data_IF_472199701544
#
_entry.id   IF_472199701544
#
_cell.length_a   1.000
_cell.length_b   1.000
_cell.length_c   1.000
_cell.angle_alpha   90.00
_cell.angle_beta   90.00
_cell.angle_gamma   90.00
#
_symmetry.space_group_name_H-M   'P 1'
#
loop_
_entity.id
_entity.type
_entity.pdbx_description
1 polymer ?
#
# COMPACT_ATOMS: atom_id res chain seq x y z
N UNK A 1 17.05 12.16 -6.01
CA UNK A 1 15.26 11.97 -6.82
C UNK A 1 15.05 13.30 -7.48
N UNK A 2 13.43 13.32 -8.00
CA UNK A 2 13.02 14.62 -8.66
C UNK A 2 12.03 15.31 -7.78
N UNK A 3 11.82 14.76 -6.52
CA UNK A 3 10.85 15.18 -5.86
C UNK A 3 9.45 14.40 -5.59
N UNK A 4 9.38 13.11 -6.09
CA UNK A 4 8.54 12.01 -6.18
C UNK A 4 8.21 11.91 -4.71
N UNK A 5 9.30 11.30 -3.70
CA UNK A 5 9.60 10.63 -2.69
C UNK A 5 8.53 11.82 -1.90
N UNK A 6 9.13 13.28 -2.17
CA UNK A 6 8.28 14.29 -0.79
C UNK A 6 7.37 14.75 -1.29
N UNK A 7 6.54 14.49 -3.00
CA UNK A 7 5.23 14.23 -3.04
C UNK A 7 4.77 13.32 -2.48
N UNK A 8 4.50 12.12 -2.74
CA UNK A 8 4.44 11.07 -1.60
C UNK A 8 4.25 11.52 -0.52
N UNK A 9 5.32 11.75 0.60
CA UNK A 9 4.98 12.20 1.78
C UNK A 9 4.40 13.40 2.41
N UNK A 10 4.12 14.32 1.30
CA UNK A 10 3.19 15.45 1.69
C UNK A 10 1.79 14.88 1.25
N UNK A 11 1.44 13.89 0.56
CA UNK A 11 0.11 13.63 0.21
C UNK A 11 -0.38 12.99 1.47
N UNK A 12 0.85 11.83 2.14
CA UNK A 12 0.40 11.28 3.05
C UNK A 12 0.48 11.71 4.66
N UNK A 13 0.64 12.91 4.48
CA UNK A 13 1.10 13.88 5.66
C UNK A 13 2.41 13.67 6.92
N UNK A 14 3.30 12.62 5.96
CA UNK A 14 4.56 12.35 6.40
C UNK A 14 5.58 13.67 6.55
N UNK A 15 5.21 14.82 5.29
CA UNK A 15 5.94 15.82 5.37
C UNK A 15 5.10 17.05 5.34
N UNK A 16 5.14 18.06 6.18
CA UNK A 16 4.65 19.58 6.04
C UNK A 16 4.80 19.97 4.28
N UNK A 17 3.78 20.47 3.73
CA UNK A 17 3.65 20.49 2.30
C UNK A 17 2.87 22.04 2.38
N UNK A 18 2.70 22.97 1.81
CA UNK A 18 2.15 24.06 1.03
C UNK A 18 1.49 23.96 0.06
N UNK A 19 0.09 24.47 0.19
CA UNK A 19 -1.09 24.26 -1.43
C UNK A 19 -1.93 23.27 -0.70
N UNK A 20 -3.16 22.75 -1.54
CA UNK A 20 -3.90 22.05 -0.97
C UNK A 20 -3.98 20.48 -1.19
N UNK A 21 -4.54 19.86 -0.69
CA UNK A 21 -4.64 18.32 -1.03
C UNK A 21 -6.28 17.77 -1.07
N UNK A 22 -6.50 16.81 -1.82
CA UNK A 22 -8.08 16.99 -1.84
C UNK A 22 -8.41 15.24 -1.86
N UNK A 23 -9.37 14.43 -1.26
CA UNK A 23 -9.93 13.34 -1.53
C UNK A 23 -10.91 13.45 -1.87
N UNK A 24 -11.04 13.29 -3.29
CA UNK A 24 -13.06 13.58 -3.55
C UNK A 24 -13.32 15.44 -3.19
N UNK A 25 -14.13 15.45 -2.16
CA UNK A 25 -14.46 16.78 -2.05
C UNK A 25 -14.01 17.05 -0.54
N UNK A 26 -13.34 16.21 -0.02
CA UNK A 26 -12.52 16.45 1.06
C UNK A 26 -11.18 16.89 1.48
N UNK A 27 -11.04 18.19 1.72
CA UNK A 27 -9.45 18.67 1.90
C UNK A 27 -8.83 18.06 2.98
N UNK A 28 -7.70 17.37 2.62
CA UNK A 28 -6.55 16.49 3.46
C UNK A 28 -6.00 17.25 3.86
N UNK A 29 -5.01 18.61 3.46
CA UNK A 29 -3.91 19.21 3.68
C UNK A 29 -3.42 18.81 5.16
N UNK A 30 -4.41 19.61 6.06
CA UNK A 30 -4.25 19.59 7.43
C UNK A 30 -4.42 18.14 8.31
N UNK A 31 -4.63 17.28 7.90
CA UNK A 31 -4.74 15.79 8.56
C UNK A 31 -3.28 15.15 8.54
N UNK A 32 -3.44 14.68 10.01
CA UNK A 32 -2.63 13.47 9.83
C UNK A 32 -2.86 12.47 9.35
N UNK A 33 -1.34 11.66 9.20
CA UNK A 33 -1.36 10.75 8.28
C UNK A 33 -2.05 9.53 8.54
N UNK A 34 -2.71 9.15 10.03
CA UNK A 34 -3.57 8.59 10.64
C UNK A 34 -5.14 8.69 10.10
N UNK A 35 -5.32 9.84 9.96
CA UNK A 35 -6.76 10.56 9.80
C UNK A 35 -7.04 10.23 8.16
N UNK A 36 -5.74 10.89 7.30
CA UNK A 36 -5.95 10.69 5.77
C UNK A 36 -6.07 8.93 5.54
N UNK A 37 -5.51 7.86 6.60
CA UNK A 37 -5.59 6.63 6.37
C UNK A 37 -7.19 6.08 6.69
N UNK A 38 -7.62 7.21 7.64
CA UNK A 38 -9.15 6.58 8.29
C UNK A 38 -9.99 6.85 6.95
N UNK A 39 -9.87 8.02 5.96
CA UNK A 39 -10.35 8.78 4.97
C UNK A 39 -10.33 7.95 3.77
N UNK A 40 -9.23 6.70 3.70
CA UNK A 40 -8.89 5.74 2.57
C UNK A 40 -7.91 5.95 2.16
N UNK A 41 -7.19 6.61 2.48
CA UNK A 41 -5.80 6.94 1.72
C UNK A 41 -4.83 5.69 1.82
N UNK A 42 -4.76 4.32 1.14
CA UNK A 42 -3.92 3.24 0.68
C UNK A 42 -2.31 4.00 0.66
N UNK A 43 -1.54 2.97 0.99
CA UNK A 43 -0.17 3.50 0.66
C UNK A 43 0.53 2.00 0.33
N UNK A 44 1.23 1.95 -0.74
CA UNK A 44 2.16 1.06 -1.12
C UNK A 44 3.84 1.91 -1.54
N UNK A 45 4.51 1.40 -0.40
CA UNK A 45 5.65 2.48 0.35
C UNK A 45 6.93 1.58 -1.02
N UNK A 46 7.88 2.74 -1.14
CA UNK A 46 8.67 2.67 -2.28
C UNK A 46 9.96 1.42 -1.98
N UNK A 47 10.31 1.32 -0.75
CA UNK A 47 11.71 0.98 0.09
C UNK A 47 10.32 -0.30 1.24
N UNK A 48 9.91 -1.32 0.80
CA UNK A 48 8.87 -2.38 1.57
C UNK A 48 9.76 -2.72 2.82
N UNK A 49 11.07 -2.69 2.69
CA UNK A 49 11.74 -3.26 4.34
C UNK A 49 11.39 -2.50 5.40
N UNK A 50 12.11 -0.96 4.46
CA UNK A 50 12.01 0.16 5.68
C UNK A 50 10.95 0.73 6.08
N UNK A 51 9.30 1.05 4.98
CA UNK A 51 8.49 1.76 5.50
C UNK A 51 7.11 0.98 5.34
N UNK A 52 7.49 -0.06 4.75
CA UNK A 52 6.46 -1.25 4.54
C UNK A 52 5.89 -2.25 5.49
N UNK A 53 6.74 -2.74 6.09
CA UNK A 53 7.14 -3.57 6.96
C UNK A 53 7.85 -3.44 8.03
N UNK A 54 7.49 -4.18 9.52
CA UNK A 54 8.98 -4.37 10.66
C UNK A 54 8.56 -6.13 10.20
N UNK A 55 9.88 -6.11 9.71
CA UNK A 55 10.38 -7.51 9.39
C UNK A 55 10.75 -8.66 10.34
N UNK A 56 10.72 -8.22 11.69
CA UNK A 56 10.94 -9.51 12.63
C UNK A 56 9.36 -9.87 13.06
N UNK A 57 8.17 -9.09 12.78
CA UNK A 57 6.61 -9.40 12.89
C UNK A 57 6.64 -10.40 12.22
N UNK A 58 5.45 -11.01 12.44
CA UNK A 58 4.65 -11.83 12.12
C UNK A 58 3.77 -11.57 10.57
N UNK A 59 3.22 -12.38 9.57
CA UNK A 59 2.52 -11.96 8.81
C UNK A 59 1.38 -11.12 9.15
N UNK A 60 0.73 -11.75 9.80
CA UNK A 60 -0.50 -11.47 11.04
C UNK A 60 -0.08 -10.04 11.38
N UNK A 61 0.85 -9.80 12.13
CA UNK A 61 1.24 -8.61 12.63
C UNK A 61 1.02 -7.80 11.21
N UNK A 62 2.59 -7.88 10.86
CA UNK A 62 2.19 -6.98 8.78
C UNK A 62 1.26 -6.47 8.47
N UNK A 63 -0.15 -7.45 8.21
CA UNK A 63 -0.82 -7.37 7.40
C UNK A 63 -2.05 -6.61 8.51
N UNK A 64 -1.88 -6.52 10.24
CA UNK A 64 -2.49 -5.53 10.44
C UNK A 64 -2.09 -4.16 10.32
N UNK A 65 -1.08 -3.30 9.88
CA UNK A 65 -0.35 -2.41 9.95
C UNK A 65 -0.80 -1.40 9.75
N UNK A 66 -0.96 -0.36 9.90
CA UNK A 66 -2.20 1.01 9.50
C UNK A 66 -3.36 0.90 10.11
N UNK A 67 -3.62 -0.31 10.26
CA UNK A 67 -5.26 -0.59 10.39
C UNK A 67 -5.68 -1.12 11.00
N UNK A 68 -4.73 -1.60 12.78
CA UNK A 68 -5.03 -1.45 14.27
C UNK A 68 -6.02 -1.60 14.83
N UNK A 69 -7.05 -0.40 14.28
CA UNK A 69 -8.13 0.25 15.02
C UNK A 69 -9.57 0.04 14.19
N UNK A 70 -9.35 -0.68 13.13
CA UNK A 70 -10.46 -0.68 11.91
C UNK A 70 -11.28 -1.86 12.17
N UNK A 71 -12.07 -2.41 12.03
CA UNK A 71 -12.62 -3.76 11.76
C UNK A 71 -12.26 -4.12 10.03
N UNK A 72 -11.55 -5.72 10.34
CA UNK A 72 -11.52 -6.66 11.55
C UNK A 72 -11.12 -6.64 12.90
N UNK A 73 -9.70 -5.59 12.34
CA UNK A 73 -8.32 -5.95 13.40
C UNK A 73 -8.36 -5.41 14.91
N UNK A 74 -9.09 -4.67 14.77
CA UNK A 74 -9.58 -3.73 16.12
C UNK A 74 -10.84 -4.00 17.00
N UNK A 75 -10.91 -4.13 17.81
CA UNK A 75 -11.87 -4.32 19.20
C UNK A 75 -11.26 -2.86 20.12
N UNK A 76 -11.86 -1.63 19.53
CA UNK A 76 -11.54 -0.33 20.65
C UNK A 76 -9.90 -0.61 20.53
N UNK A 77 -9.71 -0.38 21.77
CA UNK A 77 -8.09 0.04 21.79
C UNK A 77 -7.12 -1.43 21.97
N UNK A 78 -7.66 -2.49 21.40
CA UNK A 78 -7.27 -3.92 21.76
C UNK A 78 -7.49 -4.37 19.80
N UNK A 79 -6.14 -5.25 19.74
CA UNK A 79 -6.26 -6.25 18.40
C UNK A 79 -6.76 -7.23 19.09
N UNK A 80 -7.66 -7.36 17.54
CA UNK A 80 -8.67 -8.75 17.80
C UNK A 80 -7.49 -10.49 17.07
N UNK A 81 -6.70 -10.80 17.80
CA UNK A 81 -5.26 -11.60 17.08
C UNK A 81 -5.88 -12.87 16.30
N UNK A 82 -7.77 -13.16 16.65
CA UNK A 82 -8.05 -14.16 16.06
C UNK A 82 -8.57 -13.99 14.71
N UNK A 83 -9.40 -12.47 14.49
CA UNK A 83 -9.55 -11.92 13.66
C UNK A 83 -8.36 -10.92 12.91
N UNK A 84 -7.43 -10.79 13.01
CA UNK A 84 -6.28 -10.68 12.07
C UNK A 84 -6.18 -11.96 11.27
N UNK A 85 -5.88 -12.72 12.58
CA UNK A 85 -5.07 -14.28 11.81
C UNK A 85 -5.91 -14.64 10.89
N UNK A 86 -7.23 -14.42 11.07
CA UNK A 86 -8.22 -15.29 9.74
C UNK A 86 -8.43 -13.96 8.84
N UNK A 87 -7.98 -12.53 8.63
CA UNK A 87 -8.12 -11.94 7.73
C UNK A 87 -6.50 -12.10 6.72
N UNK A 88 -5.57 -12.06 7.52
CA UNK A 88 -4.28 -12.32 6.70
C UNK A 88 -4.21 -14.00 6.10
N UNK A 89 -4.69 -14.39 6.44
CA UNK A 89 -5.35 -16.26 5.73
C UNK A 89 -6.40 -15.92 4.36
N UNK A 90 -7.08 -15.16 4.63
CA UNK A 90 -7.80 -14.60 3.36
C UNK A 90 -7.21 -13.69 2.50
N UNK A 91 -6.09 -13.07 3.04
CA UNK A 91 -5.38 -12.09 2.19
C UNK A 91 -3.93 -13.21 1.52
N UNK A 92 -3.24 -14.45 2.46
CA UNK A 92 -2.71 -15.25 1.64
C UNK A 92 -3.04 -16.03 0.55
N UNK A 93 -4.26 -16.08 0.83
CA UNK A 93 -4.97 -17.22 -0.54
C UNK A 93 -5.56 -16.54 -1.83
N UNK A 94 -6.32 -15.39 -1.51
CA UNK A 94 -6.29 -14.49 -2.06
C UNK A 94 -5.34 -13.61 -3.02
N UNK A 95 -4.29 -12.96 -2.35
CA UNK A 95 -2.94 -12.74 -3.23
C UNK A 95 -2.05 -13.70 -3.37
N UNK A 96 -1.73 -14.96 -3.43
CA UNK A 96 -1.31 -15.86 -3.83
C UNK A 96 0.30 -15.68 -2.76
N UNK A 97 0.08 -15.44 -1.93
CA UNK A 97 1.23 -15.56 -0.91
C UNK A 97 2.34 -16.56 -0.53
N UNK A 98 3.22 -17.18 -1.19
CA UNK A 98 3.65 -18.33 -1.06
C UNK A 98 4.34 -18.11 0.25
N UNK A 99 3.70 -19.02 1.71
CA UNK A 99 4.17 -18.99 3.15
C UNK A 99 3.49 -20.22 3.65
N UNK A 100 4.19 -20.87 4.77
CA UNK A 100 4.01 -21.65 5.42
C UNK A 100 2.54 -21.08 6.46
N UNK A 101 2.43 -19.94 6.80
CA UNK A 101 1.21 -19.19 7.49
C UNK A 101 1.59 -18.38 7.94
N UNK A 102 0.23 -17.68 8.58
CA UNK A 102 0.43 -15.79 9.06
C UNK A 102 1.42 -15.65 10.13
N UNK A 103 1.55 -16.76 10.67
CA UNK A 103 2.28 -16.91 12.08
C UNK A 103 3.51 -16.61 11.95
N UNK A 104 4.20 -17.32 10.45
CA UNK A 104 5.81 -16.92 10.33
C UNK A 104 6.03 -15.30 10.29
N UNK A 105 7.86 -15.12 11.05
CA UNK A 105 8.32 -13.84 11.01
C UNK A 105 8.35 -13.54 9.50
N UNK A 106 7.70 -12.75 8.39
CA UNK A 106 7.58 -11.69 7.63
C UNK A 106 9.24 -12.03 6.76
N UNK A 107 10.40 -11.70 7.33
CA UNK A 107 11.57 -11.73 6.42
C UNK A 107 11.96 -13.14 6.11
N UNK A 108 11.04 -13.70 6.89
CA UNK A 108 11.20 -15.91 6.18
C UNK A 108 10.68 -15.72 4.62
N UNK A 109 10.24 -14.59 4.05
CA UNK A 109 9.48 -14.28 3.06
C UNK A 109 10.54 -14.13 1.63
N UNK A 110 10.44 -14.39 0.48
CA UNK A 110 10.93 -13.92 -0.86
C UNK A 110 10.31 -12.44 -0.49
N UNK A 111 10.94 -11.35 -1.41
CA UNK A 111 10.65 -9.87 -1.88
C UNK A 111 9.36 -9.59 -2.64
N UNK A 112 9.16 -10.78 -3.81
CA UNK A 112 7.47 -11.22 -4.58
C UNK A 112 6.37 -11.01 -3.42
N UNK A 113 6.79 -12.21 -2.43
CA UNK A 113 5.60 -12.49 -1.43
C UNK A 113 5.64 -11.53 -0.39
N UNK A 114 6.71 -10.74 -0.17
CA UNK A 114 6.53 -9.57 1.14
C UNK A 114 5.31 -8.57 0.58
N UNK A 115 5.73 -8.20 -0.91
CA UNK A 115 5.50 -7.41 -1.93
C UNK A 115 3.49 -7.58 -1.98
N UNK A 116 3.64 -8.94 -2.50
CA UNK A 116 2.19 -9.96 -2.29
C UNK A 116 1.35 -9.30 -1.23
N UNK A 117 1.69 -9.36 -0.18
CA UNK A 117 1.42 -9.06 1.31
C UNK A 117 0.72 -7.48 1.65
N UNK A 118 1.74 -6.83 1.52
CA UNK A 118 1.71 -5.14 1.57
C UNK A 118 0.25 -5.12 0.47
N UNK A 119 0.50 -5.23 -1.06
CA UNK A 119 -0.92 -5.19 -1.87
C UNK A 119 -2.10 -5.70 -1.44
N UNK A 120 -1.84 -6.70 -1.05
CA UNK A 120 -3.21 -7.48 -0.51
C UNK A 120 -3.66 -6.67 1.02
N UNK A 121 -2.96 -6.19 2.42
CA UNK A 121 -3.22 -5.62 2.89
C UNK A 121 -3.80 -4.05 2.66
N UNK A 122 -3.23 -3.25 1.64
CA UNK A 122 -3.60 -2.22 1.18
C UNK A 122 -4.91 -2.02 0.50
N UNK A 123 -5.24 -3.21 -0.19
CA UNK A 123 -6.66 -3.50 -1.21
C UNK A 123 -7.75 -4.35 -0.59
N UNK A 124 -7.40 -4.89 0.52
CA UNK A 124 -8.26 -5.74 1.48
C UNK A 124 -9.14 -4.35 2.78
N UNK A 125 -8.59 -3.35 2.49
CA UNK A 125 -8.84 -2.17 3.72
C UNK A 125 -9.66 -1.29 2.52
N UNK A 126 -9.89 -1.87 1.13
CA UNK A 126 -11.10 -0.84 0.30
C UNK A 126 -10.79 0.67 0.28
N UNK A 127 -9.43 0.99 0.07
CA UNK A 127 -8.74 2.43 0.07
C UNK A 127 -9.70 2.98 -1.28
N UNK A 128 -10.06 4.70 -1.35
CA UNK A 128 -10.78 5.21 -1.67
C UNK A 128 -9.63 5.63 -3.12
N UNK A 129 -8.74 5.90 -2.64
CA UNK A 129 -7.21 6.44 -3.18
C UNK A 129 -6.03 5.24 -3.13
N UNK A 130 -5.46 5.37 -3.65
CA UNK A 130 -3.97 4.54 -3.49
C UNK A 130 -2.52 5.16 -3.84
N UNK A 131 -1.71 5.50 -3.09
CA UNK A 131 -0.88 6.09 -3.52
C UNK A 131 0.83 4.36 -3.65
N UNK A 132 0.85 4.05 -4.80
CA UNK A 132 1.81 3.13 -4.93
C UNK A 132 3.00 3.52 -5.54
N UNK A 133 4.25 3.70 -4.58
CA UNK A 133 5.55 3.92 -4.82
C UNK A 133 6.10 2.49 -5.16
N UNK A 134 6.73 2.87 -6.61
CA UNK A 134 7.16 1.34 -6.96
C UNK A 134 7.31 0.02 -6.87
N UNK A 135 5.58 0.04 -6.87
CA UNK A 135 4.68 -1.13 -6.49
C UNK A 135 5.20 -2.32 -6.81
N UNK A 136 6.23 -2.72 -8.21
CA UNK A 136 6.78 -4.21 -8.79
C UNK A 136 8.37 -3.79 -8.25
N UNK A 137 8.74 -3.05 -7.56
CA UNK A 137 10.30 -2.98 -7.43
C UNK A 137 11.09 -4.34 -6.74
N UNK A 138 11.90 -4.80 -7.38
CA UNK A 138 12.54 -5.56 -6.83
C UNK A 138 11.82 -6.85 -6.62
N UNK A 139 10.63 -7.42 -7.55
CA UNK A 139 10.02 -8.76 -7.02
C UNK A 139 10.19 -9.31 -8.61
N UNK A 140 9.57 -10.66 -9.10
CA UNK A 140 9.80 -11.78 -9.92
C UNK A 140 9.12 -11.35 -10.74
N UNK A 141 8.54 -11.42 -12.32
CA UNK A 141 7.87 -11.69 -13.47
C UNK A 141 6.70 -12.01 -12.62
N UNK A 142 6.78 -12.76 -12.14
CA UNK A 142 4.99 -13.37 -11.64
C UNK A 142 4.50 -13.06 -10.75
N UNK A 143 5.17 -12.31 -9.74
CA UNK A 143 4.64 -11.10 -8.49
C UNK A 143 4.17 -9.88 -9.16
N UNK A 144 5.19 -9.41 -10.17
CA UNK A 144 4.81 -8.47 -11.14
C UNK A 144 3.91 -8.53 -12.33
N UNK A 145 3.51 -9.02 -12.62
CA UNK A 145 2.06 -10.06 -13.42
C UNK A 145 0.90 -9.43 -12.17
N UNK A 146 0.75 -10.56 -11.49
CA UNK A 146 -0.09 -10.22 -10.53
C UNK A 146 -0.78 -9.06 -9.65
N UNK A 147 0.65 -8.23 -9.61
CA UNK A 147 0.32 -6.85 -8.88
C UNK A 147 -0.04 -5.74 -9.93
N UNK A 148 0.40 -5.99 -11.19
CA UNK A 148 -0.29 -5.44 -12.42
C UNK A 148 -1.92 -5.68 -12.62
N UNK A 149 -2.54 -6.63 -12.34
CA UNK A 149 -3.97 -7.12 -12.83
C UNK A 149 -4.71 -6.62 -11.76
N UNK A 150 -4.34 -6.90 -10.26
CA UNK A 150 -4.51 -5.98 -9.08
C UNK A 150 -5.12 -4.68 -9.26
N UNK A 151 -4.11 -3.68 -9.82
CA UNK A 151 -4.00 -2.47 -9.88
C UNK A 151 -4.73 -2.49 -11.24
N UNK A 152 -5.35 -2.54 -12.07
CA UNK A 152 -5.86 -3.03 -13.55
C UNK A 152 -7.34 -3.17 -12.72
N UNK A 153 -7.78 -4.31 -12.42
CA UNK A 153 -8.99 -4.61 -11.83
C UNK A 153 -9.19 -3.34 -10.88
N UNK A 154 -8.63 -3.08 -9.69
CA UNK A 154 -9.01 -2.21 -9.05
C UNK A 154 -9.40 -0.94 -9.79
N UNK A 155 -8.69 -0.09 -10.65
CA UNK A 155 -8.57 0.47 -11.65
C UNK A 155 -10.42 0.72 -12.32
N UNK A 156 -10.45 -0.54 -13.27
CA UNK A 156 -11.56 -0.94 -13.29
C UNK A 156 -13.08 -0.84 -12.43
N UNK A 157 -12.56 -1.00 -11.10
CA UNK A 157 -13.87 -0.63 -10.32
C UNK A 157 -13.68 0.58 -9.84
N UNK A 158 -12.95 1.76 -10.19
CA UNK A 158 -13.43 3.15 -9.55
C UNK A 158 -12.23 3.31 -8.83
N UNK A 159 -11.01 2.36 -8.28
CA UNK A 159 -9.97 3.06 -7.37
C UNK A 159 -8.87 4.38 -8.18
N UNK A 160 -9.02 5.37 -7.43
CA UNK A 160 -7.70 6.26 -7.65
C UNK A 160 -6.46 5.95 -7.47
N UNK A 161 -5.63 5.99 -8.44
CA UNK A 161 -4.47 5.47 -8.03
C UNK A 161 -3.37 6.45 -8.47
N UNK A 162 -2.48 7.10 -7.42
CA UNK A 162 -1.42 7.71 -7.98
C UNK A 162 -0.28 7.18 -8.02
N UNK A 163 0.08 6.75 -9.19
CA UNK A 163 1.30 5.49 -9.69
C UNK A 163 2.51 6.35 -9.51
N UNK A 164 3.74 6.07 -8.59
CA UNK A 164 5.02 6.75 -8.87
C UNK A 164 6.29 5.40 -9.32
N UNK A 165 6.70 5.29 -10.62
CA UNK A 165 7.21 4.43 -10.82
C UNK A 165 8.57 4.83 -12.10
N UNK A 166 9.75 4.41 -11.97
CA UNK A 166 10.95 4.23 -12.81
C UNK A 166 10.98 3.69 -13.92
N UNK A 167 9.98 2.32 -13.76
CA UNK A 167 9.73 1.24 -15.13
C UNK A 167 8.32 2.17 -16.14
N UNK A 168 9.26 2.26 -17.47
CA UNK A 168 8.39 2.76 -18.27
C UNK A 168 7.45 1.88 -18.74
N UNK A 169 7.48 0.64 -18.42
CA UNK A 169 6.26 -0.25 -19.38
C UNK A 169 5.11 -0.04 -18.09
N UNK A 170 5.58 -0.10 -16.77
CA UNK A 170 4.65 0.00 -15.83
C UNK A 170 3.56 1.53 -15.72
N UNK A 171 4.48 2.45 -16.15
CA UNK A 171 3.66 3.56 -16.29
C UNK A 171 2.52 3.25 -17.38
N UNK A 172 3.00 2.98 -18.75
CA UNK A 172 2.08 2.79 -19.51
C UNK A 172 1.27 2.16 -19.72
N UNK A 173 1.37 0.91 -18.87
CA UNK A 173 0.36 -0.24 -19.06
C UNK A 173 -0.77 0.18 -18.20
N UNK A 174 -0.43 0.94 -17.02
CA UNK A 174 -1.26 0.71 -15.68
C UNK A 174 -1.71 2.76 -15.34
N UNK A 175 -1.33 3.67 -16.57
CA UNK A 175 -1.75 5.00 -16.41
C UNK A 175 -2.66 5.40 -17.34
N UNK A 176 -3.59 5.81 -16.92
CA UNK A 176 -4.82 7.37 -17.87
C UNK A 176 -4.21 8.22 -17.98
N UNK A 177 -3.28 9.01 -17.07
CA UNK A 177 -2.07 9.85 -17.58
C UNK A 177 -1.10 10.13 -16.70
N UNK A 178 0.51 10.37 -17.50
CA UNK A 178 1.67 10.56 -17.37
C UNK A 178 1.84 11.77 -16.82
N UNK A 179 2.61 11.98 -15.39
CA UNK A 179 3.33 13.66 -15.44
C UNK A 179 4.53 13.27 -15.16
N UNK A 180 5.34 13.99 -15.74
CA UNK A 180 7.27 13.84 -15.51
C UNK A 180 7.25 14.98 -14.39
N UNK A 181 8.19 14.64 -13.47
CA UNK A 181 8.59 15.91 -12.76
C UNK A 181 10.07 15.51 -12.73
N UNK A 182 10.76 16.98 -13.23
CA UNK A 182 12.23 16.90 -12.98
C UNK A 182 12.26 18.30 -11.85
N UNK A 183 13.26 17.92 -10.93
CA UNK A 183 14.09 18.82 -9.74
C UNK A 183 12.98 19.67 -8.97
N UNK A 184 11.95 18.58 -9.11
CA UNK A 184 10.85 19.35 -8.24
C UNK A 184 9.51 19.95 -8.84
N UNK A 185 9.53 20.00 -10.34
CA UNK A 185 8.46 20.46 -10.91
C UNK A 185 7.91 19.58 -12.41
#
# INVERSE_FOLDING_TARGET
GNGQSQLVHAILGLEASTGSIAVGDVDISGLSTKERRGLGVGYIAEDRQKEGLVLPFALWENAALGHQQQRPYGRGPWIDVGAAKAMTRDIIDEYDVRTPGAEVPIFTLSGGNQQKLIVGREMTAEPSVLVAAHPTRGVDVGAQALIWDILRDARSNGLATLLVSADLEELIGLSDRLLVMLRGE
#
